data_IF_169967448342
#
_entry.id   IF_169967448342
#
_cell.length_a   1.000
_cell.length_b   1.000
_cell.length_c   1.000
_cell.angle_alpha   90.00
_cell.angle_beta   90.00
_cell.angle_gamma   90.00
#
_symmetry.space_group_name_H-M   'P 1'
#
loop_
_entity.id
_entity.type
_entity.pdbx_description
1 polymer ?
#
# COMPACT_ATOMS: atom_id res chain seq x y z
N UNK A 1 19.35 -5.27 10.83
CA UNK A 1 19.15 -3.89 10.52
C UNK A 1 17.68 -3.97 9.88
N UNK A 2 16.32 -3.20 9.87
CA UNK A 2 14.93 -2.91 9.34
C UNK A 2 15.75 -2.55 8.00
N UNK A 3 15.09 -2.56 6.51
CA UNK A 3 15.09 -2.25 5.42
C UNK A 3 14.75 -0.24 5.71
N UNK A 4 14.90 1.24 5.09
CA UNK A 4 14.01 1.89 5.08
C UNK A 4 12.43 1.61 4.86
N UNK A 5 11.64 2.35 5.69
CA UNK A 5 10.49 2.34 5.26
C UNK A 5 10.13 3.68 4.11
N UNK A 6 10.17 3.17 2.69
CA UNK A 6 9.82 3.91 1.87
C UNK A 6 8.44 4.24 1.28
N UNK A 7 7.56 5.14 1.51
CA UNK A 7 6.15 5.56 1.60
C UNK A 7 5.77 6.46 0.59
N UNK A 8 4.76 7.16 0.04
CA UNK A 8 4.21 8.06 -0.71
C UNK A 8 3.85 9.34 -0.36
N UNK A 9 3.68 10.40 -0.24
CA UNK A 9 3.08 11.25 0.29
C UNK A 9 1.59 11.27 0.13
N UNK A 10 0.07 11.26 0.84
CA UNK A 10 -1.34 11.34 0.39
C UNK A 10 -1.19 12.76 -1.10
N UNK A 11 -1.28 13.65 -1.11
CA UNK A 11 -1.13 14.58 -2.20
C UNK A 11 -0.39 14.05 -3.01
N UNK A 12 0.70 13.59 -3.13
CA UNK A 12 1.50 12.80 -4.36
C UNK A 12 0.92 11.64 -4.91
N UNK A 13 0.36 11.11 -4.43
CA UNK A 13 -0.64 9.92 -4.59
C UNK A 13 -2.19 10.23 -5.13
N UNK A 14 -2.44 11.29 -5.11
CA UNK A 14 -3.89 11.53 -5.62
C UNK A 14 -3.61 12.63 -6.65
N UNK A 15 -2.49 12.46 -7.28
CA UNK A 15 -1.69 13.51 -8.36
C UNK A 15 -1.58 11.95 -9.51
N UNK A 16 -0.97 10.82 -8.83
CA UNK A 16 -0.59 9.88 -9.95
C UNK A 16 -1.53 9.44 -10.90
N UNK A 17 -0.99 9.59 -11.95
CA UNK A 17 -2.36 9.15 -13.28
C UNK A 17 -1.53 7.67 -13.94
N UNK A 18 -0.01 6.78 -12.91
CA UNK A 18 -0.07 5.81 -13.44
C UNK A 18 0.55 5.61 -11.98
N UNK A 19 1.22 3.89 -11.13
CA UNK A 19 2.04 3.55 -10.25
C UNK A 19 2.92 3.17 -11.35
N UNK A 20 4.31 3.63 -10.48
CA UNK A 20 5.85 3.15 -11.08
C UNK A 20 6.64 2.21 -10.08
N UNK A 21 7.16 1.62 -10.43
CA UNK A 21 8.30 1.02 -9.39
C UNK A 21 8.86 2.16 -8.46
N UNK A 22 9.40 1.26 -7.13
CA UNK A 22 10.04 2.09 -6.48
C UNK A 22 11.39 3.17 -6.94
N UNK A 23 11.90 1.86 -7.75
CA UNK A 23 13.16 3.18 -8.08
C UNK A 23 13.06 4.12 -8.83
N UNK A 24 12.19 4.38 -10.06
CA UNK A 24 11.47 5.12 -10.54
C UNK A 24 10.92 6.94 -9.79
N UNK A 25 10.25 5.97 -8.76
CA UNK A 25 9.92 6.90 -7.56
C UNK A 25 10.57 7.61 -7.31
N UNK A 26 11.66 6.62 -6.91
CA UNK A 26 13.27 7.45 -5.93
C UNK A 26 13.17 8.47 -6.83
N UNK A 27 13.96 8.22 -7.85
CA UNK A 27 15.00 8.83 -9.18
C UNK A 27 14.19 10.45 -9.14
N UNK A 28 12.56 10.28 -9.33
CA UNK A 28 11.62 11.60 -9.38
C UNK A 28 11.61 11.91 -8.01
N UNK A 29 12.07 11.49 -6.87
CA UNK A 29 12.08 12.08 -5.35
C UNK A 29 10.65 12.17 -5.09
N UNK A 30 9.49 11.32 -5.73
CA UNK A 30 8.13 10.63 -5.22
C UNK A 30 7.95 9.61 -3.81
N UNK A 31 9.35 9.42 -3.26
CA UNK A 31 9.52 8.54 -2.26
C UNK A 31 9.95 9.25 -1.38
N UNK A 32 9.31 8.83 0.15
CA UNK A 32 10.26 10.00 1.31
C UNK A 32 10.05 8.42 2.05
N UNK A 33 11.23 8.55 2.92
CA UNK A 33 12.10 7.82 4.19
C UNK A 33 10.68 8.09 5.29
N UNK A 34 9.91 6.92 5.68
CA UNK A 34 9.10 7.92 6.41
C UNK A 34 9.44 7.47 8.04
N UNK A 35 9.18 8.46 8.22
CA UNK A 35 9.57 8.78 10.12
C UNK A 35 8.38 9.36 10.83
N UNK A 36 8.12 8.80 12.14
CA UNK A 36 7.12 9.56 13.04
C UNK A 36 6.86 11.02 12.95
N UNK A 37 8.22 11.76 13.20
CA UNK A 37 8.08 12.78 13.10
C UNK A 37 7.90 13.62 11.98
N UNK A 38 7.46 13.02 10.67
CA UNK A 38 6.86 14.13 9.55
C UNK A 38 5.09 13.64 9.32
N UNK A 39 5.17 12.61 10.10
CA UNK A 39 3.51 12.56 10.14
C UNK A 39 2.69 11.16 10.65
N UNK A 40 1.62 10.62 9.97
CA UNK A 40 1.79 9.31 10.43
C UNK A 40 1.40 8.22 8.88
N UNK A 41 1.52 7.17 9.11
CA UNK A 41 1.74 5.98 7.56
C UNK A 41 0.31 5.39 7.90
N UNK A 42 -0.22 4.96 6.26
CA UNK A 42 -0.85 4.11 6.21
C UNK A 42 -0.80 3.14 5.45
N UNK A 43 -0.74 1.61 5.53
CA UNK A 43 -0.71 0.03 5.12
C UNK A 43 -1.39 0.03 4.48
N UNK A 44 -0.92 -0.01 2.70
CA UNK A 44 -2.39 -0.36 1.85
C UNK A 44 -1.99 -1.68 1.67
N UNK A 45 -2.78 -2.43 1.53
CA UNK A 45 -2.76 -3.79 1.86
C UNK A 45 -3.96 -3.96 0.35
N UNK A 46 -3.32 -4.71 -0.85
CA UNK A 46 -3.74 -4.99 -2.03
C UNK A 46 -3.67 -6.18 -2.74
N UNK A 47 -4.69 -6.83 -3.75
CA UNK A 47 -4.22 -7.53 -4.58
C UNK A 47 -3.16 -7.52 -5.68
N UNK A 48 -2.39 -8.49 -6.13
CA UNK A 48 -1.84 -8.10 -8.00
C UNK A 48 -2.64 -8.45 -8.87
N UNK A 49 -3.09 -7.51 -9.82
CA UNK A 49 -3.88 -8.13 -11.00
C UNK A 49 -3.14 -8.62 -12.12
N UNK A 50 -1.82 -8.62 -12.03
CA UNK A 50 -1.05 -8.77 -12.86
C UNK A 50 0.33 -9.55 -12.40
N UNK A 51 0.93 -9.99 -13.23
CA UNK A 51 2.40 -10.72 -12.94
C UNK A 51 3.90 -9.87 -12.40
N UNK A 52 3.92 -8.94 -13.29
CA UNK A 52 4.35 -7.71 -13.50
C UNK A 52 3.89 -6.45 -13.34
N UNK A 53 2.80 -6.22 -12.47
CA UNK A 53 2.31 -4.91 -12.13
C UNK A 53 0.90 -4.82 -10.85
N UNK A 54 1.13 -4.61 -10.03
CA UNK A 54 -0.15 -4.96 -9.38
C UNK A 54 -1.46 -4.54 -9.73
N UNK A 55 -1.28 -3.36 -10.42
CA UNK A 55 -2.60 -1.92 -11.14
C UNK A 55 -2.26 -1.83 -12.17
N UNK A 56 -2.19 -2.92 -13.34
CA UNK A 56 -1.64 -1.68 -14.80
C UNK A 56 -2.81 -0.80 -15.32
N UNK A 57 -4.10 -1.13 -15.10
CA UNK A 57 -5.18 -0.17 -15.56
C UNK A 57 -5.54 0.75 -14.46
N UNK A 58 -5.17 0.91 -13.13
CA UNK A 58 -5.15 1.16 -12.10
C UNK A 58 -6.45 2.17 -11.59
N UNK A 59 -7.41 0.66 -11.71
CA UNK A 59 -8.21 0.24 -11.54
C UNK A 59 -8.80 0.40 -9.62
N UNK A 60 -7.94 -0.27 -9.31
CA UNK A 60 -7.69 -0.16 -7.43
C UNK A 60 -6.90 1.08 -6.79
N UNK A 61 -6.06 1.57 -8.05
CA UNK A 61 -6.07 3.09 -7.25
C UNK A 61 -6.50 4.46 -7.66
N UNK A 62 -7.24 3.87 -8.65
CA UNK A 62 -8.79 4.99 -8.37
C UNK A 62 -9.31 5.11 -7.59
N UNK A 63 -9.66 3.99 -7.18
CA UNK A 63 -10.78 3.57 -5.91
C UNK A 63 -9.92 4.04 -4.32
N UNK A 64 -8.74 3.54 -4.78
CA UNK A 64 -8.22 4.31 -3.33
C UNK A 64 -7.79 5.88 -3.46
N UNK A 65 -7.85 6.42 -4.38
CA UNK A 65 -7.50 8.04 -4.79
C UNK A 65 -8.93 8.36 -4.25
N UNK A 66 -10.09 7.76 -4.64
CA UNK A 66 -10.84 8.77 -4.07
C UNK A 66 -11.57 8.37 -2.84
N UNK A 67 -10.79 7.30 -2.36
CA UNK A 67 -11.63 6.96 -1.04
C UNK A 67 -10.88 7.89 0.14
N UNK A 68 -9.52 7.96 -0.29
CA UNK A 68 -8.62 9.05 0.52
C UNK A 68 -8.68 10.24 0.28
N UNK A 69 -9.11 10.83 -0.75
CA UNK A 69 -9.76 12.06 -1.04
C UNK A 69 -11.20 12.69 -0.36
N UNK A 70 -12.17 11.54 -0.05
CA UNK A 70 -13.54 11.64 0.78
C UNK A 70 -12.34 11.44 2.31
N UNK A 71 -11.90 10.93 2.51
CA UNK A 71 -11.03 10.95 4.08
C UNK A 71 -10.11 12.25 4.54
N UNK A 72 -9.67 13.16 3.59
CA UNK A 72 -8.64 13.99 3.99
C UNK A 72 -9.34 15.15 3.45
N UNK A 73 -10.95 15.37 2.93
CA UNK A 73 -11.61 16.38 2.71
C UNK A 73 -12.64 16.58 3.26
N UNK A 74 -13.31 15.88 4.14
CA UNK A 74 -14.51 15.66 4.76
C UNK A 74 -14.71 16.63 5.61
N UNK A 75 -15.13 17.42 6.10
CA UNK A 75 -15.38 18.16 7.05
C UNK A 75 -16.02 17.47 8.71
N UNK A 76 -17.22 16.77 8.09
CA UNK A 76 -17.59 15.91 9.26
C UNK A 76 -17.64 14.25 8.40
N UNK A 77 -18.17 13.59 9.65
CA UNK A 77 -18.02 12.20 9.43
C UNK A 77 -17.72 11.33 10.13
N UNK A 78 -17.78 9.85 9.60
CA UNK A 78 -16.66 9.09 10.04
C UNK A 78 -16.71 7.63 9.23
N UNK A 79 -15.41 6.41 9.19
CA UNK A 79 -15.68 5.57 8.62
C UNK A 79 -16.49 4.92 9.69
N UNK A 80 -17.39 4.01 9.24
CA UNK A 80 -18.70 2.90 10.16
C UNK A 80 -17.28 1.63 10.24
N UNK A 81 -18.02 0.81 11.38
CA UNK A 81 -17.34 -0.85 11.75
C UNK A 81 -18.46 -1.17 10.56
N UNK A 82 -17.87 -2.46 10.36
CA UNK A 82 -18.47 -3.31 9.30
C UNK A 82 -19.38 -4.43 10.39
N UNK A 83 -20.46 -4.89 10.76
CA UNK A 83 -21.77 -5.14 11.44
C UNK A 83 -20.84 -6.62 11.83
N UNK A 84 -20.21 -7.50 11.54
CA UNK A 84 -19.87 -8.19 12.60
C UNK A 84 -18.73 -7.53 13.39
N UNK A 85 -17.67 -6.56 13.48
CA UNK A 85 -17.24 -5.51 14.55
C UNK A 85 -18.04 -5.11 15.22
N UNK A 86 -18.78 -4.30 14.68
CA UNK A 86 -19.79 -3.71 15.56
C UNK A 86 -20.69 -4.62 16.54
N UNK A 87 -20.95 -5.86 16.37
CA UNK A 87 -21.79 -6.75 17.16
C UNK A 87 -20.88 -7.57 18.00
N UNK A 88 -19.58 -7.92 17.76
CA UNK A 88 -18.52 -8.47 18.22
C UNK A 88 -17.76 -7.74 19.24
N UNK A 89 -17.29 -6.61 19.06
CA UNK A 89 -16.14 -6.21 19.60
C UNK A 89 -17.03 -4.43 20.26
N UNK A 90 -17.22 -4.97 21.61
CA UNK A 90 -17.06 -3.96 22.92
C UNK A 90 -16.76 -2.81 22.68
N UNK A 91 -17.54 -1.86 23.05
CA UNK A 91 -16.68 -0.61 22.64
C UNK A 91 -16.23 0.12 21.65
N UNK A 92 -16.09 -0.65 20.36
CA UNK A 92 -15.64 -0.52 18.95
C UNK A 92 -16.69 1.11 18.28
N UNK A 93 -16.02 1.44 18.10
CA UNK A 93 -17.02 3.28 17.80
C UNK A 93 -16.02 3.19 15.83
N UNK A 94 -17.24 3.75 15.59
CA UNK A 94 -16.37 4.78 14.24
C UNK A 94 -15.50 5.64 13.83
N UNK A 95 -14.27 5.53 12.88
CA UNK A 95 -13.26 6.14 13.07
C UNK A 95 -13.65 7.79 12.57
N UNK A 96 -13.36 8.67 13.04
CA UNK A 96 -13.41 9.85 12.52
C UNK A 96 -12.67 10.23 11.58
N UNK A 97 -13.56 10.81 10.28
CA UNK A 97 -12.39 11.30 9.01
C UNK A 97 -11.13 11.80 9.35
N UNK A 98 -11.57 13.28 10.88
CA UNK A 98 -10.77 14.29 11.35
C UNK A 98 -9.45 13.60 11.74
N UNK A 99 -9.38 11.67 12.08
CA UNK A 99 -7.85 10.97 12.47
C UNK A 99 -7.36 11.12 11.40
N UNK A 100 -7.61 10.96 9.89
CA UNK A 100 -6.73 10.65 8.89
C UNK A 100 -6.07 12.30 8.88
N UNK A 101 -6.80 13.48 9.51
CA UNK A 101 -6.37 14.76 8.61
C UNK A 101 -5.81 15.13 9.77
N UNK A 102 -5.32 14.30 11.03
CA UNK A 102 -4.64 15.31 12.18
C UNK A 102 -3.14 15.44 11.69
N UNK A 103 -2.52 14.35 11.21
CA UNK A 103 -1.01 15.08 10.58
C UNK A 103 -1.66 14.54 8.81
N UNK A 104 0.07 14.90 8.24
CA UNK A 104 0.61 14.81 6.80
C UNK A 104 0.37 13.21 7.35
N UNK A 105 -0.59 12.74 6.09
CA UNK A 105 -0.62 11.25 5.84
C UNK A 105 0.52 10.26 4.40
N UNK A 106 1.58 9.22 5.02
CA UNK A 106 2.51 8.84 4.22
C UNK A 106 1.70 7.25 3.86
N UNK A 107 1.43 6.55 2.47
CA UNK A 107 1.02 5.24 1.93
C UNK A 107 2.32 4.70 1.51
N UNK A 108 2.04 3.30 2.45
CA UNK A 108 3.22 2.29 1.82
C UNK A 108 2.77 1.46 0.89
N UNK A 109 2.81 1.38 -0.16
CA UNK A 109 2.10 0.24 -1.09
C UNK A 109 3.16 -0.78 -1.94
N UNK A 110 3.63 -1.92 -1.44
CA UNK A 110 4.87 -2.86 -1.76
C UNK A 110 5.32 -2.66 -3.01
N UNK A 111 4.28 -2.55 -3.85
CA UNK A 111 4.77 -1.91 -5.43
C UNK A 111 6.08 -1.04 -5.52
N UNK A 112 5.71 0.33 -5.05
CA UNK A 112 6.86 1.19 -4.56
C UNK A 112 7.52 1.39 -4.06
N UNK A 113 7.07 0.84 -2.66
CA UNK A 113 7.71 1.07 -1.38
C UNK A 113 8.77 -0.28 -1.19
N UNK A 114 8.87 -1.23 -1.85
CA UNK A 114 9.72 -2.50 -2.53
C UNK A 114 10.62 -2.34 -3.47
N UNK A 115 11.73 -2.16 -3.87
CA UNK A 115 12.58 -2.20 -4.76
C UNK A 115 11.92 -3.39 -5.74
N UNK A 116 11.90 -3.29 -6.84
CA UNK A 116 11.34 -4.25 -7.83
C UNK A 116 12.21 -4.27 -9.00
N UNK A 117 13.36 -3.31 -9.34
CA UNK A 117 14.44 -3.51 -10.53
C UNK A 117 15.50 -4.71 -10.23
N UNK A 118 15.47 -5.16 -9.26
CA UNK A 118 16.81 -5.49 -8.63
C UNK A 118 17.41 -6.49 -10.14
N UNK A 119 18.44 -6.25 -10.90
CA UNK A 119 19.40 -6.33 -11.77
C UNK A 119 20.22 -7.88 -11.48
N UNK A 120 19.38 -9.22 -11.60
CA UNK A 120 20.38 -10.18 -11.41
C UNK A 120 21.59 -10.43 -12.03
N UNK A 121 22.10 -9.15 -12.67
CA UNK A 121 23.29 -9.50 -13.12
C UNK A 121 24.59 -8.30 -12.61
N UNK A 122 24.16 -7.37 -12.02
CA UNK A 122 24.95 -6.60 -11.47
C UNK A 122 25.89 -6.74 -9.98
N UNK A 123 25.59 -7.31 -9.18
CA UNK A 123 25.98 -8.12 -7.86
C UNK A 123 26.63 -9.38 -7.91
N UNK A 124 27.06 -9.86 -9.07
CA UNK A 124 28.64 -10.70 -8.99
C UNK A 124 29.64 -9.60 -8.01
N UNK A 125 30.17 -10.18 -6.98
CA UNK A 125 31.31 -9.32 -6.28
C UNK A 125 31.08 -8.39 -5.48
N UNK A 126 29.81 -8.75 -4.13
CA UNK A 126 30.27 -8.71 -2.73
C UNK A 126 29.77 -8.61 -2.15
N UNK A 127 29.93 -9.97 -1.14
CA UNK A 127 28.95 -10.06 0.11
C UNK A 127 27.54 -11.40 -0.70
N UNK A 128 27.76 -12.81 -0.18
CA UNK A 128 27.20 -13.66 -0.61
C UNK A 128 25.87 -13.73 1.40
N UNK A 129 26.26 -12.79 1.78
CA UNK A 129 25.40 -12.64 3.28
C UNK A 129 24.56 -11.83 3.29
N UNK A 130 24.14 -10.59 2.53
CA UNK A 130 23.41 -9.66 2.42
C UNK A 130 22.38 -9.65 1.21
N UNK A 131 20.83 -10.17 1.90
CA UNK A 131 19.90 -10.51 0.93
C UNK A 131 19.55 -9.53 -0.35
N UNK A 132 18.74 -9.83 -1.39
CA UNK A 132 18.73 -8.42 -2.32
C UNK A 132 17.82 -7.51 -1.68
N UNK A 133 18.10 -6.03 -1.54
CA UNK A 133 17.31 -5.07 -1.15
C UNK A 133 15.74 -5.60 -0.83
N UNK A 134 15.04 -5.68 -2.35
CA UNK A 134 13.68 -6.71 -2.17
C UNK A 134 13.58 -7.88 -1.21
N UNK A 135 14.44 -8.56 -0.94
CA UNK A 135 14.51 -9.27 0.41
C UNK A 135 14.37 -8.88 1.56
N UNK A 136 15.19 -7.70 1.91
CA UNK A 136 15.37 -7.32 3.01
C UNK A 136 14.49 -6.27 3.02
N UNK A 137 13.68 -5.84 2.43
CA UNK A 137 12.25 -4.84 2.33
C UNK A 137 11.22 -5.52 2.51
N UNK A 138 11.20 -7.00 2.20
CA UNK A 138 9.75 -7.97 2.32
C UNK A 138 9.58 -8.38 4.06
N UNK A 139 11.06 -9.09 3.99
CA UNK A 139 11.21 -9.40 5.89
C UNK A 139 11.05 -8.44 6.61
N UNK A 140 10.85 -6.62 6.39
CA UNK A 140 11.23 -5.80 6.81
C UNK A 140 9.18 -5.00 7.17
N UNK A 141 8.34 -5.85 6.35
CA UNK A 141 7.08 -5.42 6.31
C UNK A 141 6.12 -5.66 7.60
N UNK A 142 6.52 -6.20 8.92
CA UNK A 142 5.61 -6.65 10.12
C UNK A 142 6.22 -5.53 10.77
N UNK A 143 6.80 -4.70 10.76
CA UNK A 143 8.02 -3.77 11.00
C UNK A 143 7.24 -2.18 10.20
N UNK A 144 7.27 -2.31 9.21
CA UNK A 144 6.43 -1.63 8.63
C UNK A 144 4.64 -1.40 8.77
N UNK A 145 4.27 -2.74 9.28
CA UNK A 145 2.65 -2.86 9.85
C UNK A 145 2.62 -2.40 11.14
N UNK A 146 3.74 -2.52 11.41
CA UNK A 146 3.43 -1.46 13.07
C UNK A 146 3.91 -0.28 13.53
N UNK A 147 4.27 0.16 12.26
CA UNK A 147 4.40 1.44 12.14
C UNK A 147 3.10 2.55 11.96
N UNK A 148 2.70 1.84 11.04
CA UNK A 148 1.53 2.12 10.27
C UNK A 148 0.25 2.86 11.89
N UNK A 149 -0.26 3.78 11.35
CA UNK A 149 -1.03 4.20 12.33
C UNK A 149 -2.06 3.71 11.60
N UNK A 150 -2.59 3.42 10.44
CA UNK A 150 -4.16 2.86 9.67
C UNK A 150 -3.46 1.78 8.59
N UNK A 151 -4.42 0.33 8.75
CA UNK A 151 -4.17 -0.46 7.69
C UNK A 151 -5.63 -0.48 6.67
N UNK A 152 -4.89 -0.33 5.75
CA UNK A 152 -6.07 0.10 4.71
C UNK A 152 -6.41 -1.54 3.58
N UNK A 153 -7.46 -2.29 3.92
CA UNK A 153 -7.61 -3.48 3.07
C UNK A 153 -8.45 -2.69 1.47
N UNK A 154 -7.49 -2.34 0.78
CA UNK A 154 -7.84 -2.45 -0.66
C UNK A 154 -8.50 -3.47 -1.72
N UNK A 155 -9.91 -3.71 -0.91
CA UNK A 155 -10.83 -4.92 -1.89
C UNK A 155 -11.60 -4.81 -2.63
N UNK A 156 -11.34 -3.87 -4.03
CA UNK A 156 -12.46 -4.03 -5.01
C UNK A 156 -12.75 -5.09 -5.87
N UNK A 157 -14.25 -5.00 -6.33
CA UNK A 157 -14.09 -6.32 -6.98
C UNK A 157 -13.74 -5.47 -8.67
N UNK A 158 -12.86 -6.52 -8.86
CA UNK A 158 -11.98 -5.79 -10.32
C UNK A 158 -11.73 -7.62 -10.88
N UNK A 159 -12.42 -7.72 -11.70
CA UNK A 159 -11.77 -8.65 -12.75
C UNK A 159 -10.24 -8.90 -12.75
N UNK A 160 -9.69 -9.76 -12.35
CA UNK A 160 -8.61 -10.58 -12.30
C UNK A 160 -8.23 -11.77 -13.42
N UNK A 161 -8.04 -11.42 -14.90
CA UNK A 161 -7.89 -12.81 -15.55
C UNK A 161 -7.20 -13.44 -15.22
N UNK A 162 -6.13 -13.48 -14.57
CA UNK A 162 -4.99 -14.57 -13.83
C UNK A 162 -6.38 -15.61 -13.15
N UNK A 163 -7.08 -15.42 -11.92
CA UNK A 163 -8.02 -16.03 -11.25
C UNK A 163 -9.35 -16.85 -12.55
N UNK A 164 -9.29 -16.73 -13.19
CA UNK A 164 -10.58 -16.93 -14.23
C UNK A 164 -10.19 -18.52 -14.92
N UNK A 165 -9.09 -19.06 -14.11
CA UNK A 165 -8.47 -20.64 -14.75
C UNK A 165 -8.87 -21.03 -13.60
N UNK A 166 -9.00 -21.03 -12.15
CA UNK A 166 -9.43 -21.80 -11.14
C UNK A 166 -10.89 -21.98 -10.65
N UNK A 167 -11.90 -22.48 -11.71
CA UNK A 167 -13.37 -22.78 -11.03
C UNK A 167 -13.98 -23.06 -12.08
N UNK A 168 -14.01 -23.78 -13.19
CA UNK A 168 -15.18 -24.33 -13.74
C UNK A 168 -15.58 -25.65 -13.26
N UNK A 169 -16.57 -25.42 -12.57
CA UNK A 169 -17.14 -26.83 -12.00
C UNK A 169 -17.39 -27.91 -13.67
N UNK A 170 -17.08 -28.48 -13.96
CA UNK A 170 -17.39 -29.23 -14.88
C UNK A 170 -18.50 -29.98 -15.13
N UNK A 171 -19.44 -29.46 -16.28
CA UNK A 171 -20.74 -30.39 -16.42
C UNK A 171 -20.56 -31.41 -15.98
N UNK A 172 -21.23 -32.18 -15.06
CA UNK A 172 -22.09 -33.83 -15.09
C UNK A 172 -23.80 -33.32 -14.38
#
# INVERSE_FOLDING_TARGET
>A
MTFPMYTVPADVLLKMNKIEPHELLKAQGDLTIFDDDVGMAAFVSHQWLAKHHPDPDLRQMRMLQQALKRLLTSESGSVPLDIMTEGSVPNAKPLPMKDFQAKPLFLWYDYFSVPQLEDRKFYAATDERDGSQQARAIHSIPAYVSRCRFFLALCPVVDCPWETKAGSPGAL
#
